data_IF_059041277729
#
_entry.id   IF_059041277729
#
_cell.length_a   1.000
_cell.length_b   1.000
_cell.length_c   1.000
_cell.angle_alpha   90.00
_cell.angle_beta   90.00
_cell.angle_gamma   90.00
#
_symmetry.space_group_name_H-M   'P 1'
#
loop_
_entity.id
_entity.type
_entity.pdbx_description
1 polymer ?
#
# COMPACT_ATOMS: atom_id res chain seq x y z
N UNK A 1 -31.48 -15.87 17.87
CA UNK A 1 -29.71 -15.49 17.31
C UNK A 1 -29.32 -15.29 18.57
N UNK A 2 -28.50 -16.06 19.06
CA UNK A 2 -27.75 -16.89 20.81
C UNK A 2 -26.42 -16.59 20.18
N UNK A 3 -25.76 -15.65 20.72
CA UNK A 3 -24.43 -15.33 20.44
C UNK A 3 -23.78 -16.13 22.23
N UNK A 4 -23.14 -17.28 21.65
CA UNK A 4 -22.44 -18.14 22.81
C UNK A 4 -21.17 -17.81 22.66
N UNK A 5 -20.41 -16.82 23.69
CA UNK A 5 -19.13 -16.40 23.94
C UNK A 5 -18.52 -17.32 24.91
N UNK A 6 -17.33 -17.78 24.56
CA UNK A 6 -16.38 -18.93 25.11
C UNK A 6 -15.06 -17.76 25.68
N UNK A 7 -14.49 -17.87 27.00
CA UNK A 7 -13.90 -17.66 27.27
C UNK A 7 -13.16 -18.86 27.84
N UNK A 8 -11.89 -18.64 27.65
CA UNK A 8 -10.93 -19.51 28.48
C UNK A 8 -10.14 -19.36 29.75
N UNK A 9 -10.16 -20.28 30.55
CA UNK A 9 -9.79 -20.34 31.84
C UNK A 9 -8.13 -20.54 32.25
N UNK A 10 -7.98 -18.81 33.19
CA UNK A 10 -6.80 -19.05 34.06
C UNK A 10 -5.88 -19.63 34.25
N UNK A 11 -4.72 -20.52 33.75
CA UNK A 11 -3.83 -21.59 34.31
C UNK A 11 -2.88 -20.02 35.12
N UNK A 12 -2.02 -20.43 36.27
CA UNK A 12 -1.36 -19.85 36.75
C UNK A 12 -0.15 -20.09 36.24
N UNK A 13 0.63 -19.33 35.76
CA UNK A 13 2.47 -19.32 35.45
C UNK A 13 3.48 -19.88 36.65
N UNK A 14 3.83 -20.44 36.95
CA UNK A 14 5.10 -21.12 37.88
C UNK A 14 6.38 -20.45 37.44
N UNK A 15 6.38 -19.68 38.11
CA UNK A 15 7.85 -18.29 37.98
C UNK A 15 8.98 -18.90 38.78
N UNK A 16 9.61 -19.63 37.32
CA UNK A 16 11.25 -19.57 38.07
C UNK A 16 12.23 -18.90 37.54
N UNK A 17 12.30 -18.33 38.70
CA UNK A 17 13.38 -16.83 38.77
C UNK A 17 15.07 -17.21 38.35
N UNK A 18 15.33 -17.40 37.06
CA UNK A 18 16.85 -17.06 36.02
C UNK A 18 17.27 -15.32 36.21
N UNK A 19 17.90 -14.98 36.78
CA UNK A 19 18.64 -13.62 36.51
C UNK A 19 19.75 -13.39 35.55
N UNK A 20 18.78 -12.63 34.50
CA UNK A 20 19.55 -12.25 33.19
C UNK A 20 20.21 -10.95 33.51
N UNK A 21 20.92 -10.27 33.27
CA UNK A 21 21.00 -9.19 33.46
C UNK A 21 20.61 -8.58 31.93
N UNK A 22 20.03 -7.23 32.10
CA UNK A 22 19.76 -6.62 31.09
C UNK A 22 20.80 -5.89 30.40
N UNK A 23 21.63 -6.08 29.73
CA UNK A 23 21.99 -4.96 28.84
C UNK A 23 20.89 -4.19 28.07
N UNK A 24 21.34 -3.05 28.78
CA UNK A 24 19.99 -2.39 28.12
C UNK A 24 20.65 -1.26 27.24
N UNK A 25 20.10 -1.89 25.74
CA UNK A 25 20.72 -0.88 24.37
C UNK A 25 19.40 0.44 24.03
N UNK A 26 20.41 1.00 24.71
CA UNK A 26 19.81 2.80 25.18
C UNK A 26 19.23 2.95 23.21
N UNK A 27 18.37 3.02 22.65
CA UNK A 27 17.23 3.99 21.41
C UNK A 27 17.54 4.96 21.84
N UNK A 28 18.12 5.70 21.54
CA UNK A 28 17.76 6.98 21.77
C UNK A 28 17.42 7.52 20.58
N UNK A 29 16.49 7.60 19.93
CA UNK A 29 15.43 8.15 19.20
C UNK A 29 15.10 9.57 19.51
N UNK A 30 15.41 10.32 19.05
CA UNK A 30 15.06 12.01 19.12
C UNK A 30 13.80 12.31 18.29
N UNK A 31 12.95 11.47 18.26
CA UNK A 31 11.49 11.99 17.70
C UNK A 31 11.32 13.18 17.86
N UNK A 32 11.18 14.11 16.91
CA UNK A 32 10.67 15.55 16.71
C UNK A 32 9.34 15.23 16.91
N UNK A 33 9.13 15.19 18.10
CA UNK A 33 6.97 15.67 18.57
C UNK A 33 6.45 15.96 17.59
N UNK A 34 6.31 15.86 16.38
CA UNK A 34 4.82 16.24 15.65
C UNK A 34 3.62 16.61 16.41
N UNK A 35 2.84 17.51 16.41
CA UNK A 35 1.77 17.82 17.10
C UNK A 35 0.57 17.01 16.43
N UNK A 36 0.74 16.09 15.72
CA UNK A 36 -0.08 14.85 15.02
C UNK A 36 0.39 14.54 14.68
N UNK A 37 -0.04 13.29 14.66
CA UNK A 37 0.24 11.54 13.91
C UNK A 37 0.43 12.24 12.26
N UNK A 38 2.25 11.49 12.09
CA UNK A 38 2.27 11.61 10.53
C UNK A 38 1.61 11.58 9.53
N UNK A 39 1.10 11.79 9.02
CA UNK A 39 -0.14 12.20 7.19
C UNK A 39 1.04 11.60 5.78
N UNK A 40 0.90 11.31 5.00
CA UNK A 40 1.23 11.13 3.30
C UNK A 40 0.90 12.98 3.17
N UNK A 41 0.54 13.83 3.65
CA UNK A 41 0.02 15.08 3.93
C UNK A 41 0.90 16.03 4.08
N UNK A 42 1.59 15.32 5.23
CA UNK A 42 3.19 16.10 5.24
C UNK A 42 4.47 16.13 4.72
N UNK A 43 4.36 14.84 4.07
CA UNK A 43 5.75 15.07 2.93
C UNK A 43 5.65 16.04 1.95
N UNK A 44 6.78 16.79 2.10
CA UNK A 44 6.44 17.68 0.58
C UNK A 44 7.38 17.13 -0.78
N UNK A 45 6.36 16.88 -1.41
CA UNK A 45 6.52 16.79 -2.66
C UNK A 45 7.11 17.28 -3.72
N UNK A 46 8.30 18.12 -3.30
CA UNK A 46 9.30 19.33 -3.86
C UNK A 46 10.30 18.52 -4.47
N UNK A 47 11.04 18.54 -5.68
CA UNK A 47 12.54 18.02 -6.16
C UNK A 47 13.63 17.98 -5.33
N UNK A 48 13.53 18.84 -4.56
CA UNK A 48 14.84 19.12 -3.99
C UNK A 48 14.55 18.01 -2.72
N UNK A 49 13.21 17.54 -1.98
CA UNK A 49 12.89 16.82 -0.73
C UNK A 49 12.91 15.14 -1.24
N UNK A 50 12.47 15.45 -2.50
CA UNK A 50 12.65 13.94 -2.87
C UNK A 50 14.51 13.77 -3.67
N UNK A 51 14.71 14.43 -3.58
CA UNK A 51 16.43 14.14 -4.16
C UNK A 51 17.29 13.65 -2.82
N UNK A 52 16.94 14.34 -1.82
CA UNK A 52 17.29 14.40 -0.49
C UNK A 52 16.95 12.78 0.18
N UNK A 53 15.30 12.37 -0.22
CA UNK A 53 15.19 10.88 0.35
C UNK A 53 16.17 9.93 -0.22
N UNK A 54 16.24 10.26 -1.91
CA UNK A 54 16.64 9.09 -3.10
C UNK A 54 18.02 8.95 -2.50
N UNK A 55 18.84 9.46 -1.85
CA UNK A 55 20.29 10.19 -1.74
C UNK A 55 20.44 9.47 -0.49
N UNK A 56 19.43 9.99 0.54
CA UNK A 56 19.38 8.84 2.24
C UNK A 56 19.53 7.17 1.77
N UNK A 57 17.76 7.42 0.91
CA UNK A 57 17.93 6.00 0.39
C UNK A 57 19.04 5.14 0.00
N UNK A 58 19.64 5.78 -1.08
CA UNK A 58 20.81 5.42 -1.58
C UNK A 58 22.28 4.94 -0.60
N UNK A 59 22.47 6.11 0.46
CA UNK A 59 23.28 5.88 1.43
C UNK A 59 22.92 4.85 2.44
N UNK A 60 21.91 4.46 2.32
CA UNK A 60 21.05 3.33 3.64
C UNK A 60 21.27 2.32 2.51
N UNK A 61 20.83 1.58 1.94
CA UNK A 61 21.26 0.43 0.67
C UNK A 61 22.82 0.25 0.57
N UNK A 62 23.41 1.00 0.61
CA UNK A 62 24.90 0.82 0.11
C UNK A 62 25.56 0.42 1.99
N UNK A 63 25.16 1.08 2.87
CA UNK A 63 25.33 0.77 4.45
C UNK A 63 24.93 -0.45 4.75
N UNK A 64 23.55 -1.19 3.86
CA UNK A 64 23.76 -2.54 4.28
C UNK A 64 24.04 -3.63 3.76
N UNK A 65 24.66 -3.03 2.09
CA UNK A 65 25.38 -4.00 1.50
C UNK A 65 26.57 -4.05 1.79
N UNK A 66 27.39 -3.22 1.96
CA UNK A 66 28.59 -3.56 2.99
C UNK A 66 28.99 -4.19 4.08
N UNK A 67 27.25 -4.09 5.63
CA UNK A 67 27.37 -4.34 6.35
C UNK A 67 26.76 -6.56 6.05
N UNK A 68 26.00 -6.14 5.06
CA UNK A 68 26.24 -7.61 4.81
C UNK A 68 27.38 -8.07 4.19
N UNK A 69 28.24 -7.92 3.40
CA UNK A 69 29.75 -8.24 3.24
C UNK A 69 30.32 -8.40 4.19
N UNK A 70 30.49 -7.53 4.94
CA UNK A 70 31.85 -8.01 6.50
C UNK A 70 31.29 -9.32 7.29
N UNK A 71 29.51 -8.93 7.48
CA UNK A 71 29.02 -10.14 8.31
C UNK A 71 29.10 -11.47 7.72
N UNK A 72 29.13 -11.27 6.23
CA UNK A 72 29.46 -12.71 5.05
C UNK A 72 30.90 -13.30 5.14
N UNK A 73 31.87 -12.58 5.12
CA UNK A 73 33.13 -12.19 5.27
C UNK A 73 33.37 -12.95 6.75
N UNK A 74 33.42 -12.27 7.37
CA UNK A 74 33.35 -12.83 8.94
C UNK A 74 32.51 -14.63 8.97
N UNK A 75 31.66 -14.81 8.87
CA UNK A 75 30.92 -16.04 8.84
C UNK A 75 31.48 -17.13 7.57
N UNK A 76 32.34 -16.34 6.86
CA UNK A 76 33.09 -17.56 5.96
C UNK A 76 34.32 -17.94 6.34
N UNK A 77 34.76 -17.23 7.31
CA UNK A 77 36.06 -17.24 8.27
C UNK A 77 35.91 -17.88 9.12
N UNK A 78 34.34 -18.04 10.07
CA UNK A 78 34.09 -18.52 11.39
C UNK A 78 33.67 -20.25 10.81
N UNK A 79 33.28 -20.19 9.48
CA UNK A 79 33.06 -21.57 8.82
C UNK A 79 34.09 -22.46 8.28
N UNK A 80 35.14 -21.48 8.06
CA UNK A 80 36.82 -22.07 7.32
C UNK A 80 37.21 -22.65 8.95
N UNK A 81 37.24 -22.16 9.98
CA UNK A 81 37.81 -22.31 11.39
C UNK A 81 37.18 -23.42 12.42
N UNK A 82 36.05 -23.86 11.63
CA UNK A 82 35.10 -25.06 12.33
C UNK A 82 35.55 -26.10 12.30
N UNK A 83 35.41 -26.68 13.46
CA UNK A 83 35.55 -28.32 13.49
C UNK A 83 35.13 -29.58 12.49
N UNK A 84 35.53 -30.23 11.65
CA UNK A 84 35.18 -30.73 10.66
C UNK A 84 33.93 -31.97 11.12
N UNK A 85 33.86 -32.24 12.17
CA UNK A 85 32.91 -33.79 12.86
C UNK A 85 32.04 -32.71 13.47
N UNK A 86 31.46 -31.61 13.66
CA UNK A 86 30.15 -31.22 14.59
C UNK A 86 28.98 -30.55 13.39
N UNK A 87 27.97 -30.54 13.22
CA UNK A 87 27.11 -29.79 12.52
C UNK A 87 27.13 -28.48 13.00
N UNK A 88 27.80 -27.99 13.28
CA UNK A 88 28.43 -26.14 13.39
C UNK A 88 27.01 -25.28 12.50
N UNK A 89 26.27 -24.85 13.80
CA UNK A 89 24.71 -23.73 13.57
C UNK A 89 25.31 -22.75 13.69
N UNK A 90 25.97 -21.80 13.17
CA UNK A 90 26.76 -20.45 13.53
C UNK A 90 25.19 -19.71 14.58
N UNK A 91 25.83 -18.89 15.87
CA UNK A 91 25.03 -18.40 16.33
C UNK A 91 24.28 -17.38 15.97
N UNK A 92 23.36 -16.74 15.01
CA UNK A 92 22.83 -15.93 14.60
C UNK A 92 21.68 -16.59 13.40
N UNK A 93 21.90 -17.98 12.95
CA UNK A 93 21.01 -18.81 11.77
C UNK A 93 19.24 -18.46 12.67
N UNK A 94 19.24 -18.63 13.62
CA UNK A 94 17.99 -19.34 14.55
C UNK A 94 17.41 -18.09 15.16
N UNK A 95 17.90 -16.95 15.01
CA UNK A 95 17.15 -15.55 14.81
C UNK A 95 16.95 -14.76 13.87
N UNK A 96 15.18 -14.93 13.47
CA UNK A 96 14.42 -14.38 12.54
C UNK A 96 14.39 -12.83 12.49
N UNK A 97 14.82 -12.21 11.32
CA UNK A 97 14.68 -10.74 11.00
C UNK A 97 15.12 -11.14 9.56
N UNK A 98 13.83 -11.48 8.79
CA UNK A 98 13.61 -10.99 7.55
C UNK A 98 12.89 -9.73 7.35
N UNK A 99 13.79 -8.74 7.38
CA UNK A 99 13.17 -6.82 6.84
C UNK A 99 12.98 -7.44 5.52
N UNK A 100 11.96 -7.39 4.96
CA UNK A 100 11.14 -7.72 4.01
C UNK A 100 11.64 -6.33 3.14
N UNK A 101 12.43 -7.13 2.01
CA UNK A 101 12.50 -5.97 0.58
C UNK A 101 11.23 -5.90 -0.28
N UNK A 102 10.84 -4.96 0.28
CA UNK A 102 9.75 -3.94 -0.20
C UNK A 102 10.60 -3.07 -1.10
N UNK A 103 11.10 -3.14 -2.00
CA UNK A 103 11.58 -2.52 -3.10
C UNK A 103 10.40 -2.04 -3.80
N UNK A 104 10.36 -0.42 -4.17
CA UNK A 104 9.92 0.11 -5.45
C UNK A 104 10.96 0.34 -6.12
N UNK A 105 10.67 -0.42 -7.06
CA UNK A 105 12.04 -0.25 -8.38
C UNK A 105 12.50 0.78 -9.04
N UNK A 106 13.10 1.54 -8.55
CA UNK A 106 13.66 2.76 -9.22
C UNK A 106 14.02 2.35 -10.34
N UNK A 107 14.06 3.38 -11.46
CA UNK A 107 14.65 3.24 -12.82
C UNK A 107 16.48 3.16 -12.66
N UNK A 108 16.74 3.49 -11.84
CA UNK A 108 18.13 3.14 -11.73
C UNK A 108 18.70 2.05 -11.80
N UNK A 109 17.92 1.00 -11.37
CA UNK A 109 18.33 -0.60 -11.60
C UNK A 109 18.41 -1.27 -13.41
N UNK A 110 17.52 -0.36 -14.06
CA UNK A 110 17.79 -0.63 -15.61
C UNK A 110 18.68 -0.10 -16.19
N UNK A 111 19.90 1.18 -15.88
CA UNK A 111 20.84 1.41 -16.36
C UNK A 111 22.00 0.14 -15.76
N UNK A 112 22.08 -0.55 -14.92
CA UNK A 112 23.19 -1.23 -13.96
C UNK A 112 23.24 -2.81 -14.73
N UNK A 113 22.31 -3.21 -15.98
CA UNK A 113 22.50 -3.95 -16.59
C UNK A 113 23.31 -4.35 -18.10
N UNK A 114 23.77 -3.28 -18.72
CA UNK A 114 24.66 -3.14 -19.09
C UNK A 114 26.18 -2.90 -19.27
N UNK A 115 26.46 -3.00 -17.68
CA UNK A 115 27.81 -2.81 -17.86
C UNK A 115 28.60 -3.84 -16.52
N UNK A 116 28.26 -4.96 -16.91
CA UNK A 116 29.75 -5.40 -16.17
C UNK A 116 30.45 -6.76 -16.89
N UNK A 117 31.38 -6.52 -17.54
CA UNK A 117 32.12 -7.28 -18.20
C UNK A 117 32.87 -8.01 -17.27
N UNK A 118 32.56 -9.47 -17.52
CA UNK A 118 32.97 -10.64 -17.40
C UNK A 118 34.31 -11.27 -16.28
N UNK A 119 33.43 -10.88 -14.89
CA UNK A 119 33.82 -11.91 -13.84
C UNK A 119 33.30 -13.10 -13.34
N UNK A 120 34.25 -14.16 -13.83
CA UNK A 120 33.48 -16.21 -13.15
C UNK A 120 33.14 -16.06 -12.28
N UNK A 121 31.79 -15.58 -11.77
CA UNK A 121 31.29 -16.16 -10.59
C UNK A 121 31.12 -17.66 -10.25
N UNK A 122 32.23 -17.73 -9.51
CA UNK A 122 32.33 -19.18 -8.58
C UNK A 122 31.30 -20.19 -7.97
N UNK A 123 31.25 -21.10 -8.48
CA UNK A 123 29.95 -22.39 -7.87
C UNK A 123 29.29 -21.82 -6.48
N UNK A 124 29.88 -21.59 -5.94
CA UNK A 124 29.17 -20.92 -4.42
C UNK A 124 28.72 -20.03 -4.48
N UNK A 125 28.94 -18.85 -5.47
CA UNK A 125 27.90 -17.68 -5.19
C UNK A 125 26.50 -17.74 -5.91
N UNK A 126 27.00 -18.67 -6.81
CA UNK A 126 25.24 -19.01 -7.56
C UNK A 126 24.39 -19.92 -6.14
N UNK A 127 24.76 -20.58 -5.46
CA UNK A 127 24.03 -21.33 -4.21
C UNK A 127 23.44 -20.25 -3.45
N UNK A 128 24.66 -19.34 -3.07
CA UNK A 128 24.01 -17.92 -2.31
C UNK A 128 22.79 -17.20 -2.87
N UNK A 129 23.43 -16.58 -3.99
CA UNK A 129 22.33 -15.75 -4.58
C UNK A 129 21.41 -15.57 -5.93
N UNK A 130 21.58 -17.25 -6.01
CA UNK A 130 20.52 -17.55 -6.71
C UNK A 130 21.10 -17.23 -8.11
N UNK A 131 20.44 -18.47 -9.29
CA UNK A 131 21.47 -17.91 -10.64
C UNK A 131 21.12 -16.81 -11.13
N UNK A 132 21.77 -16.35 -12.32
CA UNK A 132 21.39 -14.66 -12.91
C UNK A 132 19.86 -14.86 -13.52
N UNK A 133 19.17 -16.47 -14.32
CA UNK A 133 17.93 -16.28 -14.70
C UNK A 133 17.37 -16.28 -13.07
N UNK A 134 17.21 -16.44 -12.25
CA UNK A 134 16.73 -16.80 -10.89
C UNK A 134 16.38 -15.58 -10.71
N UNK A 135 17.47 -14.33 -10.53
CA UNK A 135 17.56 -13.11 -10.00
C UNK A 135 16.64 -12.00 -10.93
N UNK A 136 16.92 -12.71 -12.60
CA UNK A 136 16.35 -11.64 -13.06
C UNK A 136 14.31 -11.54 -13.23
N UNK A 137 14.01 -13.40 -13.02
CA UNK A 137 12.93 -14.02 -12.72
C UNK A 137 12.39 -13.15 -11.40
N UNK A 138 12.99 -13.08 -10.19
CA UNK A 138 12.78 -12.53 -9.18
C UNK A 138 12.57 -10.91 -9.34
N UNK A 139 13.54 -10.52 -9.86
CA UNK A 139 13.09 -9.14 -10.73
C UNK A 139 11.93 -8.68 -10.97
N UNK A 140 11.89 -9.63 -12.29
CA UNK A 140 10.04 -9.53 -13.24
C UNK A 140 8.64 -9.76 -12.49
N UNK A 141 9.40 -10.90 -11.25
CA UNK A 141 8.21 -11.26 -10.33
C UNK A 141 8.08 -9.74 -9.62
N UNK A 142 8.87 -9.28 -8.99
CA UNK A 142 9.09 -8.24 -8.19
C UNK A 142 8.45 -7.12 -8.73
N UNK A 143 9.37 -6.81 -9.89
CA UNK A 143 8.11 -5.58 -11.06
C UNK A 143 6.47 -5.74 -10.36
N UNK A 144 5.90 -5.88 -9.73
CA UNK A 144 4.36 -5.99 -9.50
C UNK A 144 3.19 -6.11 -10.47
N UNK A 145 2.87 -7.48 -11.10
CA UNK A 145 2.06 -7.55 -12.13
C UNK A 145 0.81 -6.86 -12.45
N UNK A 146 0.47 -6.11 -11.43
CA UNK A 146 -0.65 -5.10 -11.51
C UNK A 146 0.02 -4.02 -11.68
N UNK A 147 1.53 -3.55 -12.02
CA UNK A 147 1.74 -2.32 -12.81
C UNK A 147 2.25 -3.10 -14.09
N UNK A 148 2.47 -3.56 -14.64
CA UNK A 148 2.68 -4.59 -15.76
C UNK A 148 1.12 -4.34 -16.54
N UNK A 149 0.10 -4.60 -15.84
CA UNK A 149 -1.14 -4.59 -16.17
C UNK A 149 -2.13 -3.20 -16.15
N UNK A 150 -1.30 -2.11 -15.51
CA UNK A 150 -2.16 -0.98 -15.15
C UNK A 150 -1.76 0.11 -16.44
N UNK A 151 -2.89 0.68 -16.61
CA UNK A 151 -2.88 1.91 -17.80
C UNK A 151 -1.66 2.82 -17.53
N UNK A 152 -1.75 2.77 -16.30
CA UNK A 152 -0.40 4.06 -15.90
C UNK A 152 -1.02 5.03 -16.10
N UNK A 153 -2.08 5.93 -16.84
CA UNK A 153 -2.39 7.50 -16.72
C UNK A 153 -2.76 8.11 -15.53
N UNK A 154 -3.77 7.07 -14.82
CA UNK A 154 -4.13 7.63 -13.68
C UNK A 154 -4.28 7.11 -12.18
N UNK A 155 -4.58 7.42 -11.48
CA UNK A 155 -4.41 6.73 -10.08
C UNK A 155 -6.19 6.83 -9.19
N UNK A 156 -6.77 6.92 -8.84
CA UNK A 156 -8.15 6.45 -8.41
C UNK A 156 -7.96 6.51 -6.57
N UNK A 157 -8.70 7.07 -6.03
CA UNK A 157 -9.20 6.66 -4.35
C UNK A 157 -10.31 6.71 -4.59
N UNK A 158 -10.95 5.72 -4.19
CA UNK A 158 -12.20 5.73 -3.48
C UNK A 158 -12.04 5.38 -2.32
N UNK A 159 -13.34 6.58 -1.22
CA UNK A 159 -13.25 7.42 -0.38
C UNK A 159 -14.82 6.75 -0.16
N UNK A 160 -14.36 5.95 1.18
CA UNK A 160 -16.30 5.62 1.80
C UNK A 160 -15.88 6.47 3.02
N UNK A 161 -16.70 7.30 3.40
CA UNK A 161 -17.34 8.23 4.86
C UNK A 161 -19.00 6.98 5.38
N UNK A 162 -18.49 6.63 6.08
CA UNK A 162 -19.31 6.23 7.04
C UNK A 162 -20.54 6.94 8.13
N UNK A 163 -21.21 7.71 7.20
CA UNK A 163 -21.74 9.02 8.20
C UNK A 163 -22.56 8.99 9.73
N UNK A 164 -22.83 9.33 10.50
CA UNK A 164 -23.52 9.56 11.26
C UNK A 164 -24.85 9.93 11.09
N UNK A 165 -26.14 8.81 11.14
CA UNK A 165 -27.49 8.90 10.98
C UNK A 165 -27.86 9.98 11.14
N UNK A 166 -28.07 10.83 12.44
CA UNK A 166 -28.51 12.16 12.69
C UNK A 166 -27.80 13.10 12.13
N UNK A 167 -26.78 13.35 11.41
CA UNK A 167 -25.77 14.13 11.15
C UNK A 167 -25.79 13.53 8.79
N UNK A 168 -26.23 12.96 8.44
CA UNK A 168 -26.54 13.33 7.03
C UNK A 168 -26.81 14.46 6.46
N UNK A 169 -27.36 15.51 6.48
CA UNK A 169 -27.47 16.37 5.99
C UNK A 169 -26.75 17.38 6.19
N UNK A 170 -26.22 18.13 7.60
CA UNK A 170 -25.15 18.54 7.77
C UNK A 170 -23.28 18.13 7.49
N UNK A 171 -23.52 16.88 7.06
CA UNK A 171 -22.50 16.44 5.82
C UNK A 171 -22.30 16.64 4.79
N UNK A 172 -23.45 16.29 4.31
CA UNK A 172 -23.54 16.71 2.73
C UNK A 172 -23.30 18.11 2.58
N UNK A 173 -23.93 18.70 3.16
CA UNK A 173 -23.47 20.17 3.06
C UNK A 173 -22.16 20.57 2.99
N UNK A 174 -21.50 19.98 4.19
CA UNK A 174 -20.38 20.21 4.49
C UNK A 174 -19.14 19.98 3.04
N UNK A 175 -19.44 18.75 3.01
CA UNK A 175 -19.03 17.64 1.72
C UNK A 175 -18.83 18.47 0.59
N UNK A 176 -20.49 18.39 -0.28
CA UNK A 176 -20.44 19.31 -0.93
C UNK A 176 -20.05 21.31 -1.88
N UNK A 177 -19.67 21.67 -0.48
CA UNK A 177 -18.88 22.65 -0.16
C UNK A 177 -17.67 22.43 -0.40
N UNK A 178 -17.08 21.61 0.10
CA UNK A 178 -15.39 21.62 -0.13
C UNK A 178 -15.10 21.16 -1.12
N UNK A 179 -15.37 19.50 -1.39
CA UNK A 179 -15.21 18.59 -2.43
C UNK A 179 -14.98 19.41 -4.04
N UNK A 180 -16.17 20.34 -4.45
CA UNK A 180 -16.20 20.49 -6.16
C UNK A 180 -15.01 22.11 -5.82
N UNK A 181 -15.15 22.52 -4.45
CA UNK A 181 -14.37 23.76 -4.32
C UNK A 181 -12.38 22.90 -4.77
N UNK A 182 -11.89 21.74 -3.98
CA UNK A 182 -11.10 21.51 -4.00
C UNK A 182 -10.62 20.72 -5.66
N UNK A 183 -11.76 20.72 -6.53
CA UNK A 183 -11.38 19.96 -7.62
C UNK A 183 -11.14 21.25 -8.54
N UNK A 184 -11.69 22.07 -8.24
CA UNK A 184 -11.49 23.55 -9.34
C UNK A 184 -10.16 23.71 -8.97
N UNK A 185 -9.39 23.75 -8.03
CA UNK A 185 -8.45 24.66 -8.03
C UNK A 185 -7.17 23.89 -8.97
N UNK A 186 -6.95 24.35 -9.66
CA UNK A 186 -5.73 23.65 -10.82
C UNK A 186 -4.18 23.98 -10.36
N UNK A 187 -4.08 23.73 -8.66
CA UNK A 187 -2.85 23.55 -8.36
C UNK A 187 -2.96 21.90 -7.77
N UNK A 188 -4.32 21.73 -7.55
CA UNK A 188 -4.45 20.48 -7.37
C UNK A 188 -5.02 18.99 -8.76
N UNK A 189 -4.21 18.44 -8.73
CA UNK A 189 -4.12 17.40 -10.35
C UNK A 189 -4.91 16.26 -9.86
N UNK A 190 -6.48 16.93 -9.64
CA UNK A 190 -7.38 15.71 -9.09
C UNK A 190 -8.48 16.10 -9.94
N UNK A 191 -9.25 15.24 -10.24
CA UNK A 191 -10.46 15.39 -10.26
C UNK A 191 -11.14 14.64 -9.89
N UNK A 192 -12.78 15.14 -9.44
CA UNK A 192 -13.74 14.81 -8.58
C UNK A 192 -14.49 13.75 -9.76
N UNK A 193 -14.60 12.31 -9.44
CA UNK A 193 -14.88 11.72 -10.82
C UNK A 193 -16.40 11.29 -10.39
N UNK A 194 -16.95 11.39 -9.05
CA UNK A 194 -18.19 11.65 -8.44
C UNK A 194 -18.35 11.07 -6.93
N UNK A 195 -19.64 11.71 -6.30
CA UNK A 195 -19.68 11.54 -5.71
C UNK A 195 -21.37 11.04 -5.42
N UNK A 196 -21.29 10.09 -4.43
CA UNK A 196 -22.80 8.80 -4.09
C UNK A 196 -23.19 9.02 -2.80
N UNK A 197 -24.16 8.78 -2.62
CA UNK A 197 -24.73 8.03 -1.43
C UNK A 197 -25.65 6.86 -1.66
N UNK A 198 -24.96 5.71 -0.62
CA UNK A 198 -25.91 4.31 -1.17
C UNK A 198 -27.31 4.58 -0.61
N UNK A 199 -28.17 4.14 -1.31
CA UNK A 199 -29.46 4.11 -1.14
C UNK A 199 -30.05 2.58 -0.13
N UNK A 200 -29.49 1.54 -1.04
CA UNK A 200 -29.83 0.33 -0.42
C UNK A 200 -28.10 -0.81 -0.23
N UNK A 201 -28.14 -0.85 0.63
CA UNK A 201 -26.96 -1.39 1.49
C UNK A 201 -26.62 -1.14 3.01
N UNK A 202 -25.80 -0.17 2.82
CA UNK A 202 -25.43 0.53 4.06
C UNK A 202 -25.89 1.84 3.90
N UNK A 203 -27.08 2.43 4.41
CA UNK A 203 -27.70 3.52 3.68
C UNK A 203 -27.17 4.82 4.30
N UNK A 204 -26.33 4.91 5.37
CA UNK A 204 -25.84 6.51 5.88
C UNK A 204 -23.96 6.52 4.84
N UNK A 205 -23.81 5.28 4.43
CA UNK A 205 -22.42 5.61 3.53
C UNK A 205 -22.16 6.41 2.64
N UNK A 206 -21.23 7.26 2.29
CA UNK A 206 -21.26 7.81 1.10
C UNK A 206 -19.86 7.56 0.54
N UNK A 207 -20.33 7.56 -0.47
CA UNK A 207 -18.67 7.05 -1.70
C UNK A 207 -18.28 8.23 -2.41
N UNK A 208 -17.09 8.60 -2.69
CA UNK A 208 -16.66 9.28 -3.35
C UNK A 208 -15.16 8.82 -4.30
N UNK A 209 -15.06 9.17 -5.53
CA UNK A 209 -14.24 8.55 -6.24
C UNK A 209 -13.40 9.67 -7.08
N UNK A 210 -12.18 10.27 -6.02
CA UNK A 210 -11.44 11.13 -6.91
C UNK A 210 -9.95 10.60 -7.99
N UNK A 211 -9.71 11.39 -8.93
CA UNK A 211 -8.72 10.84 -10.11
C UNK A 211 -8.01 11.79 -10.05
N UNK A 212 -6.35 11.24 -9.83
CA UNK A 212 -5.06 11.76 -10.08
C UNK A 212 -4.14 11.56 -10.96
N UNK A 213 -3.63 12.46 -11.37
CA UNK A 213 -2.52 12.57 -12.64
C UNK A 213 -1.49 11.60 -11.55
N UNK A 214 -1.53 10.37 -12.00
CA UNK A 214 -0.09 9.55 -11.42
C UNK A 214 -0.16 9.34 -9.76
N UNK A 215 0.87 8.71 -9.12
CA UNK A 215 0.93 8.71 -7.92
C UNK A 215 1.91 10.43 -7.35
N UNK A 216 2.10 10.60 -8.34
CA UNK A 216 2.94 12.13 -8.07
C UNK A 216 1.87 13.24 -8.06
N UNK A 217 0.70 13.46 -8.90
CA UNK A 217 -0.27 14.14 -8.49
C UNK A 217 -1.19 14.02 -7.72
N UNK A 218 -1.42 12.70 -7.47
CA UNK A 218 -1.78 12.25 -5.65
C UNK A 218 -1.33 12.77 -4.62
N UNK A 219 -0.15 12.97 -4.56
CA UNK A 219 1.12 13.47 -3.85
C UNK A 219 1.14 14.95 -3.51
N UNK A 220 0.98 15.08 -4.64
CA UNK A 220 0.82 16.50 -4.98
C UNK A 220 0.04 17.19 -4.37
N UNK A 221 -1.86 17.05 -4.55
CA UNK A 221 -2.51 17.47 -4.28
C UNK A 221 -2.85 17.25 -3.22
N UNK A 222 -2.17 15.78 -2.30
CA UNK A 222 -2.48 15.72 -1.09
C UNK A 222 -2.26 16.50 -0.14
N UNK A 223 -0.93 16.86 -0.43
CA UNK A 223 0.00 17.92 0.26
C UNK A 223 -0.56 19.22 0.34
N UNK A 224 -1.28 19.80 -1.05
CA UNK A 224 -1.47 21.19 -1.19
C UNK A 224 -3.09 21.29 -0.42
N UNK A 225 -4.06 20.01 -0.69
CA UNK A 225 -5.29 20.18 0.41
C UNK A 225 -4.72 20.14 1.46
N UNK A 226 -4.29 19.66 2.24
CA UNK A 226 -4.18 19.59 3.83
C UNK A 226 -3.00 20.66 4.14
N UNK A 227 -2.48 21.40 3.61
CA UNK A 227 -1.71 22.93 3.62
C UNK A 227 -2.45 23.68 3.70
N UNK A 228 -4.08 23.91 3.12
CA UNK A 228 -4.82 24.84 2.30
C UNK A 228 -5.42 25.24 3.64
N UNK A 229 -5.65 26.37 4.12
CA UNK A 229 -6.56 27.54 5.42
C UNK A 229 -7.64 26.92 5.80
N UNK A 230 -8.38 26.55 5.04
CA UNK A 230 -9.76 25.90 5.33
C UNK A 230 -9.80 24.25 5.85
N UNK A 231 -8.86 23.49 5.45
CA UNK A 231 -8.34 22.45 5.38
C UNK A 231 -8.50 21.60 6.82
N UNK A 232 -7.88 22.55 7.75
CA UNK A 232 -7.32 21.91 9.78
C UNK A 232 -9.47 22.34 9.83
N UNK A 233 -9.90 23.39 9.73
CA UNK A 233 -11.54 23.13 10.07
C UNK A 233 -12.70 22.27 9.66
N UNK A 234 -12.30 21.84 8.40
CA UNK A 234 -12.82 21.14 7.07
C UNK A 234 -12.40 19.81 8.21
N UNK A 235 -11.75 19.31 8.40
CA UNK A 235 -11.16 18.01 8.54
C UNK A 235 -11.71 17.76 10.14
N UNK A 236 -11.71 18.91 11.02
CA UNK A 236 -12.34 18.93 12.52
C UNK A 236 -13.71 18.78 12.65
N UNK A 237 -14.27 19.35 11.40
CA UNK A 237 -16.17 19.48 11.60
C UNK A 237 -16.15 17.32 10.57
N UNK A 238 -15.80 17.65 9.64
CA UNK A 238 -15.65 15.83 8.93
C UNK A 238 -15.87 15.41 10.05
N UNK A 239 -14.85 15.27 11.01
CA UNK A 239 -14.52 13.75 12.13
C UNK A 239 -15.34 13.90 13.36
N UNK A 240 -16.46 15.25 13.12
CA UNK A 240 -17.50 14.69 14.30
C UNK A 240 -18.98 14.13 13.22
N UNK A 241 -18.67 14.38 12.76
CA UNK A 241 -19.90 13.68 11.33
C UNK A 241 -19.55 12.27 10.92
N UNK A 242 -18.89 11.88 11.03
CA UNK A 242 -18.82 10.42 10.69
C UNK A 242 -17.94 9.56 11.30
N UNK A 243 -18.23 7.99 11.48
CA UNK A 243 -18.16 6.97 12.24
C UNK A 243 -16.63 6.49 11.64
N UNK A 244 -16.45 6.47 10.10
CA UNK A 244 -15.37 5.88 9.80
C UNK A 244 -15.02 6.67 8.17
N UNK A 245 -13.51 6.80 8.10
CA UNK A 245 -13.65 6.63 6.98
C UNK A 245 -12.55 6.07 6.19
N UNK A 246 -12.38 5.25 5.12
CA UNK A 246 -11.50 4.49 4.10
C UNK A 246 -11.25 4.93 3.11
N UNK A 247 -10.19 4.68 2.59
CA UNK A 247 -9.45 5.07 1.34
C UNK A 247 -8.78 4.03 0.69
N UNK A 248 -9.39 3.77 -0.90
CA UNK A 248 -8.27 2.61 -1.18
C UNK A 248 -8.06 3.20 -2.42
N UNK A 249 -6.17 2.80 -2.38
CA UNK A 249 -6.08 3.50 -4.04
C UNK A 249 -5.71 2.38 -5.12
N UNK A 250 -6.45 2.97 -6.19
CA UNK A 250 -6.44 1.82 -7.40
C UNK A 250 -5.51 2.23 -8.88
N UNK A 251 -5.57 1.28 -9.44
CA UNK A 251 -5.04 1.82 -10.84
C UNK A 251 -6.37 0.94 -11.87
N UNK A 252 -6.19 1.86 -12.59
CA UNK A 252 -7.45 1.17 -13.92
C UNK A 252 -6.39 0.17 -15.06
N UNK A 253 -6.81 -1.27 -14.67
CA UNK A 253 -6.13 -2.21 -16.03
C UNK A 253 -6.18 -1.53 -17.43
N UNK A 254 -5.43 -1.63 -18.23
CA UNK A 254 -5.05 -1.29 -19.59
C UNK A 254 -6.27 -1.81 -20.11
N UNK A 255 -6.27 -3.22 -20.57
CA UNK A 255 -7.04 -3.80 -21.30
C UNK A 255 -8.97 -3.95 -21.02
N UNK A 256 -9.26 -3.31 -20.10
CA UNK A 256 -10.55 -2.51 -19.39
C UNK A 256 -10.99 -1.64 -20.27
N UNK A 257 -11.81 -1.91 -21.02
CA UNK A 257 -12.17 -0.48 -22.28
C UNK A 257 -13.20 -0.27 -21.35
N UNK A 258 -13.17 1.53 -20.93
CA UNK A 258 -14.23 2.95 -20.49
C UNK A 258 -15.37 2.88 -21.47
N UNK A 259 -15.83 1.80 -21.62
CA UNK A 259 -17.23 2.14 -22.21
C UNK A 259 -18.65 2.71 -22.41
N UNK A 260 -19.30 3.61 -22.60
CA UNK A 260 -20.33 3.97 -22.36
C UNK A 260 -21.85 3.04 -21.32
N UNK A 261 -21.93 3.27 -20.64
CA UNK A 261 -23.24 2.16 -19.45
C UNK A 261 -23.78 0.96 -20.23
N UNK A 262 -24.25 1.35 -21.61
CA UNK A 262 -25.48 0.92 -22.63
C UNK A 262 -24.57 -0.36 -22.68
N UNK A 263 -23.42 -0.01 -23.17
CA UNK A 263 -22.48 -1.21 -23.92
C UNK A 263 -21.67 -2.22 -22.95
N UNK A 264 -21.72 -1.73 -21.57
CA UNK A 264 -21.13 -2.60 -20.50
C UNK A 264 -22.13 -3.70 -20.56
N UNK A 265 -23.86 -3.33 -20.50
CA UNK A 265 -24.98 -4.10 -20.16
C UNK A 265 -24.79 -5.64 -21.28
N UNK A 266 -24.86 -4.61 -22.59
CA UNK A 266 -24.51 -5.61 -23.66
C UNK A 266 -23.31 -6.58 -23.54
N UNK A 267 -22.27 -6.28 -23.35
CA UNK A 267 -21.20 -6.59 -23.24
C UNK A 267 -20.97 -7.66 -22.42
N UNK A 268 -21.42 -7.62 -20.76
CA UNK A 268 -22.06 -8.71 -20.03
C UNK A 268 -22.97 -10.06 -20.28
N UNK A 269 -24.14 -8.81 -21.07
CA UNK A 269 -25.08 -10.41 -21.55
C UNK A 269 -24.51 -11.15 -22.24
N UNK A 270 -23.25 -10.75 -23.47
CA UNK A 270 -22.63 -11.16 -24.23
C UNK A 270 -21.65 -12.56 -23.65
N UNK A 271 -21.46 -12.07 -22.59
CA UNK A 271 -20.36 -12.72 -21.77
C UNK A 271 -20.51 -14.02 -21.76
N UNK A 272 -22.07 -14.65 -21.18
CA UNK A 272 -22.65 -15.54 -20.43
C UNK A 272 -22.80 -16.11 -22.06
N UNK A 273 -22.91 -16.43 -23.36
CA UNK A 273 -22.20 -16.89 -24.67
C UNK A 273 -21.30 -17.33 -24.75
N UNK A 274 -20.21 -17.13 -23.66
CA UNK A 274 -18.78 -17.29 -24.07
C UNK A 274 -18.17 -18.75 -23.32
N UNK A 275 -18.08 -20.04 -24.08
CA UNK A 275 -18.10 -21.15 -24.21
C UNK A 275 -17.07 -21.06 -22.58
N UNK A 276 -17.69 -21.99 -21.45
CA UNK A 276 -16.46 -21.69 -20.35
C UNK A 276 -16.63 -20.97 -19.44
N UNK A 277 -17.29 -19.75 -19.79
CA UNK A 277 -17.79 -18.64 -18.91
C UNK A 277 -18.26 -19.13 -17.74
N UNK A 278 -19.27 -20.08 -17.98
CA UNK A 278 -20.23 -20.41 -16.71
C UNK A 278 -19.58 -21.30 -15.46
N UNK A 279 -19.20 -22.03 -16.46
CA UNK A 279 -17.52 -23.17 -15.72
C UNK A 279 -17.01 -22.37 -14.77
N UNK A 280 -16.49 -21.05 -15.16
CA UNK A 280 -15.43 -20.29 -14.52
C UNK A 280 -16.06 -19.77 -13.74
N UNK A 281 -17.28 -19.14 -13.56
CA UNK A 281 -17.87 -18.79 -12.56
C UNK A 281 -18.50 -19.64 -11.46
N UNK A 282 -18.78 -20.88 -11.98
CA UNK A 282 -18.96 -22.38 -10.96
C UNK A 282 -17.51 -22.35 -9.92
N UNK A 283 -16.73 -22.56 -10.80
CA UNK A 283 -15.42 -22.88 -9.90
C UNK A 283 -15.34 -21.58 -8.89
N UNK A 284 -15.29 -20.50 -9.31
CA UNK A 284 -14.59 -19.03 -9.10
C UNK A 284 -15.38 -18.56 -7.50
N UNK A 285 -16.90 -18.89 -7.70
CA UNK A 285 -18.15 -18.19 -7.02
C UNK A 285 -17.51 -18.92 -5.52
N UNK A 286 -17.24 -20.23 -5.33
CA UNK A 286 -16.77 -20.85 -3.70
C UNK A 286 -15.68 -20.16 -3.34
N UNK A 287 -14.55 -19.80 -3.47
CA UNK A 287 -13.51 -18.84 -3.55
C UNK A 287 -13.96 -17.64 -2.53
N UNK A 288 -15.09 -17.34 -3.14
CA UNK A 288 -15.51 -15.45 -2.58
C UNK A 288 -16.01 -16.02 -1.07
N UNK A 289 -14.97 -14.98 -0.61
CA UNK A 289 -15.91 -15.29 0.95
C UNK A 289 -16.84 -14.11 2.02
N UNK A 290 -16.88 -12.91 0.80
CA UNK A 290 -17.89 -12.12 1.00
C UNK A 290 -17.93 -11.09 0.15
N UNK A 291 -18.97 -11.25 -0.39
CA UNK A 291 -19.50 -9.85 -1.79
C UNK A 291 -20.49 -8.83 -1.16
N UNK A 292 -20.15 -7.70 -1.39
CA UNK A 292 -20.88 -6.20 -1.00
C UNK A 292 -21.54 -5.90 -2.24
N UNK A 293 -22.59 -5.43 -2.14
CA UNK A 293 -23.05 -4.81 -3.27
C UNK A 293 -24.40 -3.96 -2.59
N UNK A 294 -24.00 -2.82 -3.48
CA UNK A 294 -24.73 -1.28 -3.30
C UNK A 294 -25.56 -0.35 -4.54
N UNK A 295 -26.58 -0.20 -4.14
CA UNK A 295 -27.60 0.47 -5.07
C UNK A 295 -26.59 2.78 -4.65
N UNK A 296 -26.38 2.83 -5.42
CA UNK A 296 -26.21 4.53 -5.07
C UNK A 296 -26.60 5.69 -5.82
N UNK A 297 -26.48 6.84 -5.37
CA UNK A 297 -27.59 7.63 -6.02
C UNK A 297 -26.59 8.90 -5.82
N UNK A 298 -26.89 9.57 -7.52
CA UNK A 298 -25.48 10.81 -6.87
C UNK A 298 -25.60 11.68 -6.62
N UNK A 299 -24.89 12.48 -5.93
CA UNK A 299 -24.71 13.83 -5.00
C UNK A 299 -25.53 15.19 -5.82
N UNK A 300 -26.06 16.02 -5.64
CA UNK A 300 -26.53 16.95 -6.46
C UNK A 300 -25.29 17.81 -6.61
N UNK A 301 -24.28 18.00 -6.36
CA UNK A 301 -22.98 18.15 -6.48
C UNK A 301 -21.88 17.47 -7.37
N UNK A 302 -22.24 15.98 -7.54
CA UNK A 302 -21.50 15.00 -7.89
C UNK A 302 -21.16 15.24 -9.78
N UNK A 303 -20.52 15.40 -10.68
CA UNK A 303 -20.19 15.65 -11.66
C UNK A 303 -20.77 14.54 -12.89
N UNK A 304 -20.98 13.51 -12.41
CA UNK A 304 -22.17 12.27 -13.31
C UNK A 304 -23.44 12.40 -12.89
N UNK A 305 -23.72 13.53 -12.96
CA UNK A 305 -25.83 13.73 -13.13
C UNK A 305 -25.43 13.95 -14.62
#
# INVERSE_FOLDING_TARGET
MISISASRPYLPALRHLAAATPVVRTFTSSARLTKHTPAIGDINPSKSSVSDFDAKQSAFRQQLAETSKTRNTELANELKNAPSDEVYVPPGLTQGHGLGSLSTATDKEKKGILDDTGKKQGKLSSLIYGTKEGREMDAQIEASFSAILARGKYVHSIVLHDVKPDKVDEYSELVGEFYPRMAQLSENKVNLVGSWRTEIGDSDTFVHIWEYHRYHGYHESRYAITHHPDYVEFNKKLRTLIYSKKISLMQEFSFWPTSPPQERKLRRDRSWGVKGWSETVHKTVPLIQSMKSRILIPMPWSPVR
#
